data_IF_365151592001
#
_entry.id   IF_365151592001
#
_cell.length_a   1.000
_cell.length_b   1.000
_cell.length_c   1.000
_cell.angle_alpha   90.00
_cell.angle_beta   90.00
_cell.angle_gamma   90.00
#
_symmetry.space_group_name_H-M   'P 1'
#
loop_
_entity.id
_entity.type
_entity.pdbx_description
1 polymer ?
#
# COMPACT_ATOMS: atom_id res chain seq x y z
N UNK A 1 -11.93 -32.61 -13.66
CA UNK A 1 -13.25 -31.18 -12.63
C UNK A 1 -11.69 -30.20 -13.15
N UNK A 2 -10.35 -30.24 -13.13
CA UNK A 2 -10.03 -29.06 -13.29
C UNK A 2 -9.09 -28.84 -14.68
N UNK A 3 -9.49 -29.21 -15.29
CA UNK A 3 -9.98 -29.50 -16.97
C UNK A 3 -11.24 -28.41 -17.30
N UNK A 4 -12.39 -28.62 -16.93
CA UNK A 4 -13.57 -28.52 -17.25
C UNK A 4 -13.82 -27.54 -16.61
N UNK A 5 -13.25 -26.93 -15.66
CA UNK A 5 -13.54 -25.62 -14.82
C UNK A 5 -12.51 -24.48 -15.37
N UNK A 6 -11.44 -24.81 -16.20
CA UNK A 6 -10.72 -24.01 -17.49
C UNK A 6 -9.66 -23.52 -16.17
N UNK A 7 -8.96 -24.29 -15.41
CA UNK A 7 -8.45 -23.44 -14.14
C UNK A 7 -7.52 -22.85 -14.07
N UNK A 8 -6.61 -23.19 -15.36
CA UNK A 8 -5.43 -22.87 -15.56
C UNK A 8 -5.54 -21.84 -16.60
N UNK A 9 -6.12 -21.83 -17.56
CA UNK A 9 -6.48 -20.07 -18.45
C UNK A 9 -6.97 -19.01 -17.00
N UNK A 10 -8.03 -19.46 -16.63
CA UNK A 10 -8.36 -18.46 -15.35
C UNK A 10 -7.16 -17.82 -14.85
N UNK A 11 -6.34 -19.08 -14.26
CA UNK A 11 -5.39 -18.52 -13.23
C UNK A 11 -4.15 -17.84 -13.77
N UNK A 12 -3.77 -17.83 -15.14
CA UNK A 12 -2.67 -17.38 -15.96
C UNK A 12 -2.89 -15.90 -16.83
N UNK A 13 -4.27 -15.29 -16.69
CA UNK A 13 -5.11 -13.94 -17.03
C UNK A 13 -5.41 -13.13 -15.79
N UNK A 14 -5.06 -11.81 -15.91
CA UNK A 14 -5.25 -11.14 -14.59
C UNK A 14 -6.83 -10.31 -14.84
N UNK A 15 -7.96 -10.57 -13.47
CA UNK A 15 -8.62 -10.05 -13.23
C UNK A 15 -9.15 -8.77 -14.04
N UNK A 16 -8.05 -7.97 -13.77
CA UNK A 16 -8.26 -6.79 -14.08
C UNK A 16 -7.21 -5.66 -14.13
N UNK A 17 -6.83 -4.63 -15.37
CA UNK A 17 -5.76 -4.20 -15.50
C UNK A 17 -6.86 -2.59 -15.64
N UNK A 18 -5.76 -2.07 -15.07
CA UNK A 18 -5.71 -0.32 -15.22
C UNK A 18 -4.68 0.01 -15.73
N UNK A 19 -4.87 0.95 -16.62
CA UNK A 19 -3.64 1.51 -17.65
C UNK A 19 -3.77 2.94 -17.87
N UNK A 20 -3.34 4.09 -16.92
CA UNK A 20 -3.65 5.66 -17.64
C UNK A 20 -2.08 6.05 -17.42
N UNK A 21 -2.00 7.73 -18.06
CA UNK A 21 -1.49 8.67 -18.64
C UNK A 21 -1.36 9.48 -16.81
N UNK A 22 0.26 9.50 -16.37
CA UNK A 22 0.72 10.22 -15.49
C UNK A 22 1.36 11.51 -15.89
N UNK A 23 0.92 12.73 -16.23
CA UNK A 23 1.47 14.28 -16.57
C UNK A 23 1.95 14.38 -14.83
N UNK A 24 3.35 15.15 -14.84
CA UNK A 24 3.44 16.05 -14.15
C UNK A 24 4.94 16.68 -14.70
N UNK A 25 4.75 17.64 -13.44
CA UNK A 25 5.98 18.98 -14.14
C UNK A 25 7.44 18.69 -13.02
N UNK A 26 8.67 18.63 -13.99
CA UNK A 26 9.73 18.75 -13.41
C UNK A 26 9.94 20.14 -12.95
N UNK A 27 11.61 19.91 -12.21
CA UNK A 27 11.65 21.34 -11.25
C UNK A 27 12.13 22.49 -12.16
N UNK A 28 12.33 22.11 -13.37
CA UNK A 28 12.81 22.97 -14.73
C UNK A 28 10.98 23.55 -15.02
N UNK A 29 10.06 23.16 -14.96
CA UNK A 29 8.85 23.55 -15.38
C UNK A 29 8.35 23.04 -16.54
N UNK A 30 9.43 22.00 -16.87
CA UNK A 30 8.50 21.35 -18.36
C UNK A 30 7.86 20.29 -17.77
N UNK A 31 6.63 19.63 -18.69
CA UNK A 31 5.88 19.05 -18.70
C UNK A 31 6.75 17.81 -18.69
N UNK A 32 6.30 16.21 -18.07
CA UNK A 32 6.65 15.32 -18.30
C UNK A 32 5.31 14.45 -18.25
N UNK A 33 5.65 13.10 -18.83
CA UNK A 33 4.27 12.23 -18.92
C UNK A 33 5.05 10.74 -19.06
N UNK A 34 4.56 9.93 -17.99
CA UNK A 34 4.73 8.53 -17.73
C UNK A 34 3.47 8.01 -17.46
N UNK A 35 3.85 6.32 -17.69
CA UNK A 35 2.49 5.43 -17.73
C UNK A 35 2.33 4.83 -16.62
N UNK A 36 1.13 4.87 -16.15
CA UNK A 36 0.91 4.15 -14.66
C UNK A 36 -0.02 2.93 -14.96
N UNK A 37 0.29 2.00 -13.95
CA UNK A 37 -0.43 0.78 -14.11
C UNK A 37 -0.72 0.01 -12.72
N UNK A 38 -1.94 -0.19 -12.80
CA UNK A 38 -2.77 -1.58 -12.06
C UNK A 38 -2.85 -2.76 -12.13
N UNK A 39 -2.25 -3.70 -11.88
CA UNK A 39 -2.70 -5.17 -12.85
C UNK A 39 -3.47 -5.95 -11.05
N UNK A 40 -4.47 -6.26 -10.85
CA UNK A 40 -5.41 -6.88 -9.98
C UNK A 40 -6.07 -8.77 -10.82
N UNK A 41 -4.72 -8.90 -10.04
CA UNK A 41 -4.52 -10.34 -10.77
C UNK A 41 -5.42 -11.25 -10.44
N UNK A 42 -5.59 -11.94 -9.15
CA UNK A 42 -6.33 -12.54 -8.57
C UNK A 42 -7.50 -12.21 -7.23
N UNK A 43 -8.62 -12.20 -7.11
CA UNK A 43 -9.15 -11.78 -5.92
C UNK A 43 -10.18 -12.71 -4.68
N UNK A 44 -9.52 -14.73 -5.38
CA UNK A 44 -10.36 -15.49 -4.85
C UNK A 44 -9.91 -15.83 -3.63
N UNK A 45 -8.98 -15.46 -2.60
CA UNK A 45 -8.87 -15.70 -1.50
C UNK A 45 -9.03 -14.20 -0.95
N UNK A 46 -9.14 -12.95 -1.19
CA UNK A 46 -9.19 -11.63 -0.26
C UNK A 46 -8.82 -10.84 -1.53
N UNK A 47 -8.64 -9.69 -1.02
CA UNK A 47 -8.82 -8.42 -1.68
C UNK A 47 -7.21 -8.13 -2.40
N UNK A 48 -6.80 -7.50 -3.40
CA UNK A 48 -5.98 -7.48 -4.16
C UNK A 48 -4.57 -7.14 -3.28
N UNK A 49 -4.00 -7.78 -3.46
CA UNK A 49 -2.54 -7.11 -2.67
C UNK A 49 -1.39 -7.25 -3.26
N UNK A 50 -0.53 -6.00 -3.17
CA UNK A 50 0.63 -6.47 -4.07
C UNK A 50 1.57 -4.81 -3.96
N UNK A 51 3.19 -5.00 -4.20
CA UNK A 51 4.18 -3.58 -4.10
C UNK A 51 3.66 -2.52 -5.73
N UNK A 52 3.83 -1.69 -5.46
CA UNK A 52 3.70 -0.72 -6.71
C UNK A 52 4.99 -0.04 -6.98
N UNK A 53 5.85 -0.10 -8.26
CA UNK A 53 7.21 -0.40 -8.29
C UNK A 53 7.15 0.33 -9.72
N UNK A 54 8.56 1.65 -8.91
CA UNK A 54 8.87 2.76 -10.31
C UNK A 54 10.09 2.67 -11.04
N UNK A 55 10.33 2.49 -11.79
CA UNK A 55 11.84 1.79 -12.66
C UNK A 55 11.06 1.85 -14.13
N UNK A 56 12.43 2.97 -14.78
CA UNK A 56 12.27 2.51 -16.22
C UNK A 56 11.73 1.44 -16.62
N UNK A 57 12.36 0.35 -16.50
CA UNK A 57 12.32 -1.00 -17.41
C UNK A 57 10.85 -1.31 -16.74
N UNK A 58 9.78 -0.77 -15.99
CA UNK A 58 8.42 -1.11 -15.60
C UNK A 58 7.84 -1.72 -17.17
N UNK A 59 7.01 -2.61 -17.86
CA UNK A 59 6.10 -2.60 -18.51
C UNK A 59 4.50 -3.60 -18.01
N UNK A 60 3.64 -3.32 -19.24
CA UNK A 60 2.47 -4.37 -18.52
C UNK A 60 2.73 -5.38 -18.44
N UNK A 61 3.85 -6.02 -19.47
CA UNK A 61 3.90 -7.94 -19.66
C UNK A 61 5.42 -7.74 -18.01
N UNK A 62 5.83 -7.27 -17.70
CA UNK A 62 6.72 -7.54 -16.65
C UNK A 62 5.30 -7.65 -15.23
N UNK A 63 4.53 -6.67 -14.77
CA UNK A 63 3.77 -6.32 -13.57
C UNK A 63 2.68 -6.96 -14.25
N UNK A 64 1.77 -7.97 -15.19
CA UNK A 64 1.27 -9.60 -15.36
C UNK A 64 2.36 -10.36 -14.78
N UNK A 65 3.91 -10.63 -14.98
CA UNK A 65 4.35 -11.46 -14.39
C UNK A 65 4.65 -11.46 -12.84
N UNK A 66 4.98 -10.41 -12.61
CA UNK A 66 4.94 -9.92 -10.95
C UNK A 66 3.72 -10.53 -10.27
N UNK A 67 2.50 -9.95 -10.93
CA UNK A 67 1.07 -10.07 -10.32
C UNK A 67 0.90 -11.19 -10.50
N UNK A 68 1.41 -12.35 -11.11
CA UNK A 68 1.21 -13.89 -11.38
C UNK A 68 1.82 -14.30 -9.66
N UNK A 69 3.01 -13.70 -9.87
CA UNK A 69 4.25 -14.96 -8.87
C UNK A 69 3.16 -14.30 -7.47
N UNK A 70 2.81 -12.79 -7.49
CA UNK A 70 2.24 -12.44 -6.22
C UNK A 70 1.13 -13.31 -5.65
N UNK A 71 0.18 -14.26 -6.51
CA UNK A 71 -0.66 -14.81 -6.14
C UNK A 71 -0.19 -15.93 -5.01
N UNK A 72 0.80 -17.08 -5.55
CA UNK A 72 1.67 -17.87 -5.02
C UNK A 72 1.82 -17.41 -3.82
N UNK A 73 2.95 -16.08 -3.68
CA UNK A 73 3.14 -15.45 -2.72
C UNK A 73 2.47 -15.71 -1.17
N UNK A 74 1.21 -14.63 -1.84
CA UNK A 74 0.43 -14.50 -1.24
C UNK A 74 -0.56 -15.36 -0.79
N UNK A 75 -0.66 -16.42 -1.06
CA UNK A 75 -1.15 -18.09 -0.81
C UNK A 75 -1.04 -18.73 0.29
N UNK A 76 0.91 -18.37 0.13
CA UNK A 76 1.65 -18.80 0.98
C UNK A 76 1.70 -18.21 2.41
N UNK A 77 1.27 -17.63 2.26
CA UNK A 77 1.02 -16.69 4.03
C UNK A 77 0.05 -17.22 4.87
N UNK A 78 -1.14 -17.85 4.58
CA UNK A 78 -2.12 -17.96 5.07
C UNK A 78 -3.18 -17.10 5.31
N UNK A 79 -2.96 -15.54 4.98
CA UNK A 79 -3.88 -14.69 5.04
C UNK A 79 -4.65 -14.46 3.97
N UNK A 80 -5.91 -13.57 4.01
CA UNK A 80 -7.04 -13.67 3.06
C UNK A 80 -6.85 -12.21 2.38
N UNK A 81 -5.88 -12.88 1.40
CA UNK A 81 -5.50 -11.41 0.67
C UNK A 81 -5.13 -11.96 -0.86
N UNK A 82 -5.54 -11.42 -2.14
CA UNK A 82 -5.68 -11.69 -2.65
C UNK A 82 -3.76 -11.27 -4.02
N UNK A 83 -3.80 -11.47 -4.85
CA UNK A 83 -2.24 -10.89 -5.76
C UNK A 83 -2.76 -9.82 -6.62
N UNK A 84 -1.65 -9.02 -6.38
CA UNK A 84 -2.02 -7.54 -7.18
C UNK A 84 -0.24 -6.97 -7.62
N UNK A 85 -0.58 -6.31 -8.48
CA UNK A 85 0.88 -5.73 -8.78
C UNK A 85 0.74 -4.33 -9.68
N UNK A 86 1.90 -3.53 -9.39
CA UNK A 86 1.25 -1.90 -10.04
C UNK A 86 3.05 -1.21 -10.28
N UNK A 87 2.80 -0.33 -11.19
CA UNK A 87 3.81 0.96 -11.31
C UNK A 87 3.76 1.91 -12.07
N UNK A 88 4.97 2.53 -12.66
CA UNK A 88 5.14 3.29 -13.54
C UNK A 88 7.04 3.08 -14.17
N UNK A 89 6.86 3.38 -15.35
CA UNK A 89 8.33 3.36 -16.06
C UNK A 89 9.03 5.03 -15.17
N UNK A 90 8.40 6.02 -14.58
CA UNK A 90 9.01 6.71 -13.70
C UNK A 90 10.30 6.24 -12.98
N UNK A 91 11.56 6.89 -13.25
CA UNK A 91 12.66 6.78 -12.05
C UNK A 91 13.13 8.33 -11.21
N UNK A 92 12.49 7.56 -10.25
CA UNK A 92 12.99 8.03 -8.67
C UNK A 92 14.47 8.51 -8.44
N UNK A 93 15.10 8.06 -8.96
CA UNK A 93 16.40 8.10 -8.81
C UNK A 93 16.80 9.60 -9.19
N UNK A 94 17.80 10.14 -8.72
CA UNK A 94 18.27 11.34 -8.94
C UNK A 94 17.01 12.77 -9.22
N UNK A 95 15.44 12.60 -8.62
CA UNK A 95 14.82 13.34 -8.47
C UNK A 95 14.44 13.85 -7.38
N UNK A 96 13.76 15.17 -7.13
CA UNK A 96 14.15 16.12 -6.20
C UNK A 96 12.59 15.55 -5.33
N UNK A 97 12.65 15.70 -3.91
CA UNK A 97 11.26 15.44 -3.47
C UNK A 97 10.03 16.43 -3.62
N UNK A 98 10.11 17.36 -4.73
CA UNK A 98 9.28 18.21 -4.82
C UNK A 98 8.71 17.18 -6.10
N UNK A 99 9.60 16.74 -7.17
CA UNK A 99 9.74 15.98 -8.35
C UNK A 99 8.64 14.48 -8.19
N UNK A 100 9.18 14.02 -7.02
CA UNK A 100 8.33 13.06 -6.76
C UNK A 100 7.17 12.99 -6.18
N UNK A 101 6.72 14.08 -5.56
CA UNK A 101 5.62 14.56 -4.46
C UNK A 101 4.84 15.07 -6.09
N UNK A 102 4.91 15.71 -6.68
CA UNK A 102 4.11 15.84 -7.90
C UNK A 102 3.99 14.49 -8.86
N UNK A 103 4.83 13.99 -8.97
CA UNK A 103 4.87 12.79 -10.09
C UNK A 103 3.66 11.61 -9.24
N UNK A 104 3.93 11.37 -8.14
CA UNK A 104 2.90 10.37 -6.86
C UNK A 104 1.37 11.12 -6.73
N UNK A 105 1.14 12.71 -6.57
CA UNK A 105 0.22 13.23 -6.91
C UNK A 105 -0.88 12.85 -7.70
N UNK A 106 0.33 13.10 -9.45
CA UNK A 106 -0.91 12.42 -10.32
C UNK A 106 -1.00 11.32 -10.68
N UNK A 107 0.22 10.51 -10.29
CA UNK A 107 -0.06 8.43 -9.92
C UNK A 107 -1.60 8.66 -8.97
N UNK A 108 -1.44 9.00 -8.28
CA UNK A 108 -2.78 8.79 -7.00
C UNK A 108 -4.00 9.23 -7.49
N UNK A 109 -4.29 10.19 -8.28
CA UNK A 109 -5.28 11.02 -8.77
C UNK A 109 -6.04 10.26 -9.61
N UNK A 110 -5.32 8.90 -10.69
CA UNK A 110 -6.11 7.80 -11.23
C UNK A 110 -6.38 6.67 -10.55
N UNK A 111 -5.26 6.34 -9.75
CA UNK A 111 -5.05 5.21 -8.87
C UNK A 111 -6.08 4.64 -7.52
N UNK A 112 -6.44 6.11 -6.69
CA UNK A 112 -7.11 6.53 -6.18
C UNK A 112 -8.76 5.46 -5.98
N UNK A 113 -9.23 5.95 -7.12
CA UNK A 113 -10.55 5.31 -7.69
C UNK A 113 -10.92 3.55 -7.49
N UNK A 114 -9.49 3.08 -7.20
CA UNK A 114 -9.45 1.33 -8.08
C UNK A 114 -8.90 0.84 -6.62
N UNK A 115 -8.60 1.28 -5.98
CA UNK A 115 -8.05 1.35 -4.46
C UNK A 115 -8.66 1.41 -3.32
N UNK A 116 -8.83 0.50 -2.00
CA UNK A 116 -9.64 0.40 -1.29
C UNK A 116 -8.95 -0.87 -0.15
N UNK A 117 -9.04 -1.03 1.32
CA UNK A 117 -9.19 -2.00 2.23
C UNK A 117 -9.77 -2.98 2.17
N UNK A 118 -10.92 -3.01 1.28
CA UNK A 118 -11.20 -3.71 1.31
C UNK A 118 -11.42 -4.68 -0.10
N UNK A 119 -10.93 -3.70 -1.13
CA UNK A 119 -10.36 -3.88 -2.26
C UNK A 119 -9.43 -4.38 -3.00
N UNK A 120 -8.18 -3.33 -2.85
CA UNK A 120 -7.02 -3.45 -3.23
C UNK A 120 -6.05 -2.74 -2.60
N UNK A 121 -4.90 -3.12 -2.00
CA UNK A 121 -4.03 -2.48 -1.38
C UNK A 121 -2.19 -2.44 -1.87
N UNK A 122 -2.45 -1.41 -2.11
CA UNK A 122 -0.77 -1.42 -2.61
C UNK A 122 0.09 -1.26 -1.56
N UNK A 123 1.48 -1.81 -1.88
CA UNK A 123 2.71 -1.66 -1.02
C UNK A 123 3.80 -1.31 -1.44
N UNK A 124 4.92 -0.77 -1.07
CA UNK A 124 6.38 -0.66 -1.56
C UNK A 124 6.81 -1.68 -2.19
N UNK A 125 7.56 -1.14 -3.47
CA UNK A 125 8.28 -2.36 -4.02
C UNK A 125 9.85 -1.61 -4.47
N UNK A 126 10.43 -2.33 -5.87
CA UNK A 126 11.94 -1.35 -6.30
C UNK A 126 11.56 0.12 -6.74
N UNK A 127 12.16 0.75 -5.76
CA UNK A 127 11.77 2.54 -6.74
C UNK A 127 10.72 3.37 -5.36
N UNK A 128 9.83 2.54 -4.18
CA UNK A 128 8.59 3.10 -4.08
C UNK A 128 8.54 2.95 -2.68
N UNK A 129 10.12 3.41 -1.51
CA UNK A 129 10.14 3.59 -0.16
C UNK A 129 9.38 4.20 0.49
N UNK A 130 9.58 4.55 1.95
CA UNK A 130 8.62 5.33 2.81
C UNK A 130 8.49 7.04 2.58
N UNK A 131 9.31 6.97 1.02
CA UNK A 131 9.10 8.55 1.14
C UNK A 131 8.06 8.56 0.16
N UNK A 132 7.92 7.98 -0.98
CA UNK A 132 7.11 7.34 -2.15
C UNK A 132 5.49 7.01 -1.52
N UNK A 133 5.23 6.10 -0.45
CA UNK A 133 4.41 5.04 0.01
C UNK A 133 3.94 6.69 1.28
N UNK A 134 4.73 7.82 1.91
CA UNK A 134 3.80 9.02 2.65
C UNK A 134 3.30 9.49 1.57
N UNK A 135 3.66 9.88 0.51
CA UNK A 135 2.78 10.65 -0.29
C UNK A 135 2.04 10.48 -0.84
N UNK A 136 2.25 9.14 -1.65
CA UNK A 136 0.64 8.45 -2.29
C UNK A 136 -0.30 8.42 -1.36
N UNK A 137 -0.19 8.12 0.32
CA UNK A 137 -1.15 8.11 1.33
C UNK A 137 -1.82 9.41 1.41
N UNK A 138 -0.58 10.48 1.48
CA UNK A 138 -1.33 11.73 1.46
C UNK A 138 -2.21 11.90 0.72
N UNK A 139 -1.96 11.51 -0.55
CA UNK A 139 -2.84 12.25 -1.48
C UNK A 139 -3.78 11.32 -2.11
N UNK A 140 -3.75 10.00 -1.80
CA UNK A 140 -5.46 9.40 -1.98
C UNK A 140 -6.06 9.70 -0.27
N UNK A 141 -5.66 10.31 0.86
CA UNK A 141 -6.66 11.17 1.79
C UNK A 141 -7.21 11.82 0.73
N UNK A 142 -6.05 12.84 0.53
CA UNK A 142 -7.00 14.02 -0.19
C UNK A 142 -7.74 14.03 -1.02
N UNK A 143 -7.69 13.14 -2.16
CA UNK A 143 -8.57 12.50 -3.19
C UNK A 143 -10.10 11.90 -3.13
N UNK A 144 -9.15 11.08 -1.52
CA UNK A 144 -11.12 10.36 -1.59
C UNK A 144 -11.97 11.30 -0.82
N UNK A 145 -11.18 12.14 0.03
CA UNK A 145 -13.03 13.31 0.54
C UNK A 145 -13.75 12.84 1.74
N UNK A 146 -13.12 11.35 2.18
CA UNK A 146 -13.95 10.57 3.05
C UNK A 146 -12.70 10.32 4.13
N UNK A 147 -13.33 10.54 5.34
CA UNK A 147 -12.06 10.40 6.23
C UNK A 147 -11.71 8.96 7.13
N UNK A 148 -11.96 8.28 6.37
CA UNK A 148 -11.05 7.07 6.55
C UNK A 148 -9.35 7.14 5.77
N UNK A 149 -8.33 7.09 6.45
CA UNK A 149 -7.17 7.01 6.21
C UNK A 149 -7.12 5.34 5.79
N UNK A 150 -7.08 5.38 4.68
CA UNK A 150 -5.94 4.45 3.72
C UNK A 150 -4.78 4.65 3.86
N UNK A 151 -4.27 3.68 4.92
CA UNK A 151 -2.84 3.48 4.88
C UNK A 151 -2.17 2.40 3.90
N UNK A 152 -1.61 2.77 2.78
CA UNK A 152 -0.25 2.02 1.41
C UNK A 152 0.39 1.04 3.15
N UNK A 153 0.33 -0.29 2.41
CA UNK A 153 1.04 -0.98 3.45
C UNK A 153 2.70 -1.00 3.28
N UNK A 154 3.31 -0.41 4.53
CA UNK A 154 5.08 -0.08 4.12
C UNK A 154 5.49 -1.67 4.40
N UNK A 155 6.42 -1.20 2.77
CA UNK A 155 7.11 -2.85 3.00
C UNK A 155 7.81 -3.34 4.38
N UNK A 156 7.33 -4.37 4.38
CA UNK A 156 8.32 -5.16 5.40
C UNK A 156 8.80 -4.77 6.83
N UNK A 157 7.47 -4.39 7.68
CA UNK A 157 7.08 -5.22 8.83
C UNK A 157 5.81 -4.95 9.33
N UNK A 158 5.03 -6.20 8.96
CA UNK A 158 4.09 -6.84 9.34
C UNK A 158 3.86 -6.80 11.10
N UNK A 159 4.05 -6.09 11.98
CA UNK A 159 3.46 -5.58 13.19
C UNK A 159 2.13 -6.11 13.36
N UNK A 160 0.96 -6.94 13.12
CA UNK A 160 -0.04 -7.29 13.63
C UNK A 160 -0.27 -6.36 14.56
N UNK A 161 -1.39 -5.33 14.42
CA UNK A 161 -1.93 -4.22 14.97
C UNK A 161 -1.89 -5.37 16.41
N UNK A 162 -1.51 -6.08 17.83
CA UNK A 162 -1.75 -6.42 18.60
C UNK A 162 -3.20 -6.00 19.13
N UNK A 163 -4.51 -6.58 18.80
CA UNK A 163 -5.88 -6.08 19.56
C UNK A 163 -5.63 -6.67 21.06
N UNK A 164 -4.74 -5.90 21.92
CA UNK A 164 -4.93 -6.10 22.89
C UNK A 164 -5.79 -5.01 23.50
N UNK A 165 -7.10 -5.81 24.23
CA UNK A 165 -8.06 -5.01 24.69
C UNK A 165 -7.25 -3.78 25.73
N UNK A 166 -7.91 -2.81 25.47
CA UNK A 166 -7.46 -1.44 26.19
C UNK A 166 -8.30 -2.09 27.81
N UNK A 167 -7.30 -2.49 28.75
CA UNK A 167 -7.63 -2.18 29.94
C UNK A 167 -8.03 -0.84 30.54
N UNK A 168 -9.20 -0.41 31.13
CA UNK A 168 -9.53 0.76 31.86
C UNK A 168 -8.74 1.34 32.91
N UNK A 169 -7.72 2.20 32.41
CA UNK A 169 -7.32 2.62 33.78
C UNK A 169 -7.81 2.74 35.48
N UNK A 170 -7.59 1.97 36.46
CA UNK A 170 -8.37 2.06 37.62
C UNK A 170 -7.10 2.73 38.19
N UNK A 171 -7.88 4.21 38.73
CA UNK A 171 -6.99 5.13 39.38
C UNK A 171 -7.16 4.81 40.69
N UNK A 172 -6.29 4.26 41.18
CA UNK A 172 -5.98 3.64 42.67
C UNK A 172 -5.47 5.33 42.97
N UNK A 173 -6.14 5.85 43.52
CA UNK A 173 -5.51 6.90 44.89
C UNK A 173 -5.66 5.99 46.02
N UNK A 174 -4.24 6.20 46.69
CA UNK A 174 -4.43 5.66 47.46
C UNK A 174 -3.36 6.45 48.42
N UNK A 175 -3.75 7.72 49.21
CA UNK A 175 -2.83 8.72 49.54
C UNK A 175 -2.44 7.67 51.25
N UNK A 176 -1.06 7.77 51.15
CA UNK A 176 -0.70 6.93 52.50
C UNK A 176 0.03 8.14 53.25
N UNK A 177 -1.32 8.48 53.93
CA UNK A 177 -0.99 9.69 55.64
C UNK A 177 0.34 8.36 56.69
N UNK A 178 1.34 9.29 56.65
CA UNK A 178 1.99 8.63 57.54
C UNK A 178 1.64 9.67 58.81
N UNK A 179 1.70 9.06 59.66
CA UNK A 179 1.71 9.40 61.12
C UNK A 179 3.51 9.46 61.69
N UNK A 180 3.28 10.49 62.14
CA UNK A 180 4.82 10.45 62.62
C UNK A 180 4.34 10.64 64.33
N UNK A 181 5.18 9.49 64.98
CA UNK A 181 4.60 9.44 66.32
C UNK A 181 6.20 9.66 67.14
N UNK A 182 6.31 10.88 67.66
CA UNK A 182 7.26 11.26 68.58
C UNK A 182 6.78 10.48 69.58
N UNK A 183 8.08 10.27 70.89
CA UNK A 183 7.82 9.68 72.03
C UNK A 183 9.62 10.08 72.31
N UNK A 184 9.04 11.09 73.25
CA UNK A 184 10.35 11.47 74.68
C UNK A 184 11.01 9.90 75.37
N UNK A 185 12.59 10.26 75.41
CA UNK A 185 12.78 10.14 76.89
C UNK A 185 14.54 9.96 76.13
#
# INVERSE_FOLDING_TARGET
>A
AYEEASLLERLVEPERIVMFRVPWVDDSGKCQVNRGYRVEFNSAIGPYKGGLRFNPTVTLGMLKFLGFEQIFKNSLTTLPMGGGKGGSDFDPKGKSNNEIMRFCQSFMTELYRHIGPDTDVPAGDLGVGGREIGTCSVSTSACAMSGRAFSLARGSRLAAPSLAPRQPATDSCTSSMSISSATES
#
